data_IF_079044629116
#
_entry.id   IF_079044629116
#
_cell.length_a   1.000
_cell.length_b   1.000
_cell.length_c   1.000
_cell.angle_alpha   90.00
_cell.angle_beta   90.00
_cell.angle_gamma   90.00
#
_symmetry.space_group_name_H-M   'P 1'
#
loop_
_entity.id
_entity.type
_entity.pdbx_description
1 polymer ?
#
# COMPACT_ATOMS: atom_id res chain seq x y z
N UNK A 1 3.39 -85.42 -37.70
CA UNK A 1 3.31 -84.39 -38.81
C UNK A 1 4.24 -83.51 -38.96
N UNK A 2 4.75 -82.66 -37.99
CA UNK A 2 5.41 -82.03 -37.42
C UNK A 2 6.72 -81.68 -37.66
N UNK A 3 7.36 -82.91 -38.76
CA UNK A 3 8.75 -82.72 -38.93
C UNK A 3 9.08 -81.85 -39.93
N UNK A 4 8.33 -81.06 -40.78
CA UNK A 4 8.42 -80.44 -42.02
C UNK A 4 9.17 -79.26 -41.54
N UNK A 5 9.24 -78.56 -40.89
CA UNK A 5 9.33 -77.29 -40.66
C UNK A 5 10.57 -77.08 -39.13
N UNK A 6 11.00 -78.13 -39.01
CA UNK A 6 12.09 -77.96 -37.51
C UNK A 6 13.39 -77.03 -37.92
N UNK A 7 13.53 -77.21 -39.68
CA UNK A 7 14.87 -76.33 -40.41
C UNK A 7 14.18 -74.94 -40.35
N UNK A 8 12.83 -74.63 -40.66
CA UNK A 8 12.83 -73.26 -39.84
C UNK A 8 13.70 -72.76 -38.58
N UNK A 9 13.41 -73.10 -37.95
CA UNK A 9 13.69 -72.80 -36.60
C UNK A 9 15.39 -71.76 -36.26
N UNK A 10 16.36 -72.36 -36.55
CA UNK A 10 17.37 -71.72 -37.13
C UNK A 10 17.72 -70.64 -37.67
N UNK A 11 16.89 -70.66 -38.63
CA UNK A 11 16.40 -69.15 -39.37
C UNK A 11 15.92 -68.10 -38.55
N UNK A 12 14.47 -68.72 -38.07
CA UNK A 12 13.90 -67.53 -36.73
C UNK A 12 14.95 -67.22 -35.64
N UNK A 13 16.01 -68.57 -35.06
CA UNK A 13 17.05 -67.79 -34.55
C UNK A 13 17.84 -66.71 -34.38
N UNK A 14 18.32 -67.28 -36.10
CA UNK A 14 19.22 -66.44 -36.35
C UNK A 14 18.63 -64.65 -36.72
N UNK A 15 17.23 -64.45 -36.85
CA UNK A 15 16.49 -62.94 -37.06
C UNK A 15 16.48 -62.30 -35.66
N UNK A 16 16.16 -63.21 -34.95
CA UNK A 16 15.79 -62.66 -33.78
C UNK A 16 17.59 -62.47 -32.61
N UNK A 17 18.41 -62.67 -33.00
CA UNK A 17 19.65 -62.59 -32.65
C UNK A 17 20.05 -61.25 -32.72
N UNK A 18 20.15 -61.59 -34.98
CA UNK A 18 20.85 -60.19 -35.73
C UNK A 18 20.05 -59.04 -35.02
N UNK A 19 18.39 -59.01 -34.72
CA UNK A 19 17.47 -57.88 -34.25
C UNK A 19 18.17 -57.56 -33.12
N UNK A 20 18.17 -58.35 -32.05
CA UNK A 20 18.58 -57.94 -30.74
C UNK A 20 20.06 -57.03 -30.71
N UNK A 21 20.95 -57.61 -31.44
CA UNK A 21 21.93 -56.90 -31.64
C UNK A 21 21.83 -55.87 -32.59
N UNK A 22 21.02 -55.18 -33.29
CA UNK A 22 20.86 -54.19 -33.90
C UNK A 22 20.27 -53.01 -33.19
N UNK A 23 19.46 -53.33 -32.20
CA UNK A 23 18.57 -52.66 -31.51
C UNK A 23 19.37 -52.44 -29.97
N UNK A 24 20.27 -52.98 -29.68
CA UNK A 24 21.10 -52.96 -28.36
C UNK A 24 22.43 -51.61 -28.87
N UNK A 25 22.67 -52.16 -30.08
CA UNK A 25 23.94 -51.03 -30.28
C UNK A 25 22.93 -49.60 -30.63
N UNK A 26 21.79 -49.46 -31.81
CA UNK A 26 21.21 -47.95 -31.50
C UNK A 26 21.03 -47.71 -29.97
N UNK A 27 20.14 -48.42 -29.13
CA UNK A 27 19.72 -47.75 -28.11
C UNK A 27 21.64 -47.51 -27.19
N UNK A 28 22.84 -47.96 -27.03
CA UNK A 28 23.36 -47.89 -26.15
C UNK A 28 24.29 -46.37 -27.21
N UNK A 29 24.45 -46.93 -28.62
CA UNK A 29 25.03 -45.40 -28.90
C UNK A 29 24.11 -43.72 -28.65
N UNK A 30 23.17 -44.18 -29.14
CA UNK A 30 22.30 -42.70 -28.72
C UNK A 30 22.24 -42.55 -27.23
N UNK A 31 22.09 -43.77 -26.24
CA UNK A 31 22.09 -43.51 -24.75
C UNK A 31 23.48 -42.36 -24.25
N UNK A 32 24.79 -43.11 -24.98
CA UNK A 32 25.61 -42.57 -24.40
C UNK A 32 26.56 -41.06 -24.94
N UNK A 33 25.72 -40.90 -26.35
CA UNK A 33 25.97 -39.46 -26.98
C UNK A 33 24.99 -38.59 -26.07
N UNK A 34 23.77 -39.07 -26.36
CA UNK A 34 23.12 -38.01 -24.82
C UNK A 34 23.46 -37.65 -23.83
N UNK A 35 23.64 -38.81 -23.17
CA UNK A 35 24.73 -38.53 -21.75
C UNK A 35 25.83 -37.66 -22.01
N UNK A 36 26.56 -37.74 -22.93
CA UNK A 36 27.75 -36.58 -23.35
C UNK A 36 27.41 -35.34 -23.54
N UNK A 37 26.55 -35.21 -24.07
CA UNK A 37 25.34 -33.84 -24.41
C UNK A 37 25.32 -33.03 -23.08
N UNK A 38 24.44 -34.16 -22.37
CA UNK A 38 23.84 -33.69 -21.03
C UNK A 38 25.27 -33.25 -19.93
N UNK A 39 26.53 -34.12 -19.90
CA UNK A 39 27.24 -33.96 -19.13
C UNK A 39 28.00 -32.67 -19.79
N UNK A 40 28.03 -32.31 -20.87
CA UNK A 40 28.46 -30.83 -21.32
C UNK A 40 27.58 -29.52 -21.15
N UNK A 41 26.58 -30.05 -21.30
CA UNK A 41 25.47 -28.67 -21.06
C UNK A 41 25.37 -28.42 -19.36
N UNK A 42 25.51 -29.61 -18.68
CA UNK A 42 25.59 -29.10 -16.83
C UNK A 42 26.83 -28.61 -16.49
N UNK A 43 28.30 -28.98 -17.51
CA UNK A 43 29.43 -28.38 -17.43
C UNK A 43 29.45 -26.94 -17.31
N UNK A 44 28.97 -26.71 -18.35
CA UNK A 44 28.82 -25.31 -19.53
C UNK A 44 27.63 -24.35 -18.10
N UNK A 45 26.95 -24.93 -17.77
CA UNK A 45 25.84 -24.19 -16.68
C UNK A 45 26.79 -24.32 -15.34
N UNK A 46 27.21 -25.08 -14.66
CA UNK A 46 28.37 -24.97 -13.75
C UNK A 46 29.21 -23.68 -13.87
N UNK A 47 29.96 -23.64 -15.09
CA UNK A 47 31.36 -23.02 -15.33
C UNK A 47 30.18 -21.64 -15.52
N UNK A 48 28.95 -21.01 -16.18
CA UNK A 48 28.42 -20.09 -15.92
C UNK A 48 28.13 -19.38 -14.88
N UNK A 49 27.50 -20.42 -13.70
CA UNK A 49 27.36 -19.53 -12.33
C UNK A 49 28.48 -19.63 -11.96
N UNK A 50 29.52 -20.59 -12.02
CA UNK A 50 31.02 -20.12 -11.03
C UNK A 50 31.59 -18.84 -11.82
N UNK A 51 31.14 -18.46 -12.94
CA UNK A 51 31.73 -16.95 -13.14
C UNK A 51 31.16 -15.90 -12.96
N UNK A 52 29.72 -15.46 -12.95
CA UNK A 52 28.91 -14.74 -12.17
C UNK A 52 29.39 -14.83 -10.59
N UNK A 53 29.50 -15.69 -9.85
CA UNK A 53 29.88 -15.61 -8.45
C UNK A 53 31.14 -15.25 -8.10
N UNK A 54 32.11 -15.55 -8.87
CA UNK A 54 33.75 -14.35 -9.18
C UNK A 54 33.56 -13.17 -9.56
N UNK A 55 32.23 -12.23 -10.10
CA UNK A 55 31.95 -10.95 -10.42
C UNK A 55 31.20 -10.29 -9.26
N UNK A 56 30.84 -10.99 -8.34
CA UNK A 56 30.24 -10.40 -7.41
C UNK A 56 30.52 -10.53 -6.15
N UNK A 57 32.67 -10.25 -6.22
CA UNK A 57 32.79 -10.31 -4.99
C UNK A 57 32.86 -8.48 -4.46
N UNK A 58 31.83 -7.67 -5.13
CA UNK A 58 31.90 -6.30 -4.97
C UNK A 58 30.18 -6.45 -4.24
N UNK A 59 29.50 -7.17 -4.51
CA UNK A 59 28.52 -6.71 -4.22
C UNK A 59 27.88 -5.91 -2.48
N UNK A 60 27.60 -4.38 -2.56
CA UNK A 60 27.08 -3.77 -0.98
C UNK A 60 26.17 -4.03 -1.06
N UNK A 61 25.47 -4.19 -0.14
CA UNK A 61 24.32 -4.29 0.62
C UNK A 61 23.99 -2.84 1.20
N UNK A 62 22.95 -2.45 1.22
CA UNK A 62 22.24 -1.14 1.57
C UNK A 62 21.32 -1.61 2.23
N UNK A 63 21.52 -0.92 3.52
CA UNK A 63 19.69 -0.67 4.48
C UNK A 63 19.02 0.27 3.86
N UNK A 64 17.81 0.43 4.17
CA UNK A 64 16.66 1.75 3.68
C UNK A 64 17.15 3.02 4.65
N UNK A 65 17.80 3.24 5.68
CA UNK A 65 18.25 4.25 6.39
C UNK A 65 19.66 4.87 5.11
N UNK A 66 20.65 4.25 5.40
CA UNK A 66 21.67 4.33 4.49
C UNK A 66 21.40 4.65 2.62
N UNK A 67 20.27 3.58 1.93
CA UNK A 67 20.18 4.26 0.47
C UNK A 67 19.71 5.41 0.30
N UNK A 68 18.85 6.34 1.70
CA UNK A 68 18.37 7.49 1.69
C UNK A 68 19.44 8.70 1.62
N UNK A 69 19.95 7.72 1.67
CA UNK A 69 21.80 9.27 1.50
C UNK A 69 22.07 9.13 0.10
N UNK A 70 21.13 8.80 -0.56
CA UNK A 70 21.92 8.59 -2.04
C UNK A 70 20.48 9.14 -3.19
N UNK A 71 20.51 10.08 -2.86
CA UNK A 71 19.40 10.88 -3.37
C UNK A 71 19.71 12.10 -4.42
N UNK A 72 20.91 12.65 -3.99
CA UNK A 72 21.48 13.74 -5.25
C UNK A 72 22.20 13.20 -6.31
N UNK A 73 23.03 14.09 -7.05
CA UNK A 73 24.19 13.92 -7.75
C UNK A 73 25.65 13.98 -7.03
N UNK A 74 25.53 14.55 -5.70
CA UNK A 74 27.07 14.74 -5.22
C UNK A 74 27.39 13.24 -4.46
N UNK A 75 26.69 12.70 -3.95
CA UNK A 75 26.59 11.30 -3.19
C UNK A 75 25.95 10.31 -4.06
N UNK A 76 25.72 10.47 -5.10
CA UNK A 76 24.82 9.61 -6.04
C UNK A 76 23.54 9.48 -5.84
N UNK A 77 22.65 9.04 -6.92
CA UNK A 77 21.38 8.45 -7.42
C UNK A 77 20.68 7.58 -7.11
N UNK A 78 20.44 6.87 -6.37
CA UNK A 78 20.60 5.28 -5.88
C UNK A 78 18.92 4.99 -6.08
N UNK A 79 18.21 3.80 -6.78
CA UNK A 79 16.87 3.44 -6.53
C UNK A 79 16.66 2.47 -6.31
N UNK A 80 15.93 1.41 -5.45
CA UNK A 80 15.46 0.56 -5.09
C UNK A 80 14.59 -0.22 -6.04
N UNK A 81 14.29 -1.46 -6.53
CA UNK A 81 13.52 -1.97 -7.16
C UNK A 81 13.57 -2.92 -6.85
N UNK A 82 12.46 -4.02 -6.02
CA UNK A 82 12.63 -5.25 -5.84
C UNK A 82 13.64 -6.14 -4.93
N UNK A 83 14.42 -5.17 -3.70
CA UNK A 83 15.30 -5.55 -3.01
C UNK A 83 16.65 -5.31 -4.06
N UNK A 84 16.65 -5.13 -4.63
CA UNK A 84 18.08 -4.82 -5.61
C UNK A 84 17.97 -2.85 -5.99
N UNK A 85 19.15 -2.57 -5.97
CA UNK A 85 19.82 -1.49 -5.51
C UNK A 85 20.85 -0.53 -7.35
N UNK A 86 19.88 0.12 -7.80
CA UNK A 86 20.37 0.30 -8.98
C UNK A 86 21.30 1.81 -9.19
N UNK A 87 22.33 2.04 -9.45
CA UNK A 87 22.91 3.46 -9.35
C UNK A 87 22.70 4.11 -10.70
N UNK A 88 21.40 4.94 -11.08
CA UNK A 88 20.99 5.69 -11.65
C UNK A 88 21.33 7.15 -12.07
N UNK A 89 22.59 7.34 -11.34
CA UNK A 89 23.35 8.81 -12.05
C UNK A 89 23.53 8.89 -13.01
N UNK A 90 23.76 8.05 -13.67
CA UNK A 90 23.82 8.78 -15.44
C UNK A 90 22.60 8.77 -15.96
N UNK A 91 21.30 8.37 -15.70
CA UNK A 91 19.99 9.04 -15.54
C UNK A 91 19.51 9.72 -15.14
N UNK A 92 20.17 10.94 -14.02
CA UNK A 92 19.16 11.93 -13.56
C UNK A 92 18.20 12.52 -14.35
N UNK A 93 18.72 12.80 -15.67
CA UNK A 93 17.48 13.64 -16.32
C UNK A 93 16.24 13.03 -16.06
N UNK A 94 15.80 11.58 -16.03
CA UNK A 94 14.80 10.89 -15.41
C UNK A 94 14.44 10.82 -14.32
N UNK A 95 15.31 10.49 -13.60
CA UNK A 95 15.26 10.18 -11.75
C UNK A 95 15.56 11.09 -10.92
N UNK A 96 16.48 11.75 -11.38
CA UNK A 96 16.59 12.81 -10.77
C UNK A 96 15.69 14.34 -10.49
N UNK A 97 15.78 15.00 -9.00
CA UNK A 97 14.93 16.02 -8.79
C UNK A 97 14.94 17.20 -9.97
N UNK A 98 13.78 17.04 -10.74
CA UNK A 98 13.70 18.14 -11.60
C UNK A 98 14.62 19.62 -11.42
N UNK A 99 15.15 19.99 -11.83
CA UNK A 99 15.38 21.43 -11.90
C UNK A 99 14.48 22.08 -12.30
N UNK A 100 14.06 23.44 -11.68
CA UNK A 100 12.59 23.89 -11.72
C UNK A 100 12.39 24.55 -10.33
N UNK A 101 11.20 25.06 -10.54
CA UNK A 101 10.16 25.37 -9.79
C UNK A 101 10.22 24.77 -7.97
N UNK A 102 10.15 23.92 -7.99
CA UNK A 102 10.60 22.89 -6.65
C UNK A 102 11.49 22.61 -5.97
N UNK A 103 12.98 22.69 -6.87
CA UNK A 103 14.21 21.74 -6.57
C UNK A 103 15.22 22.49 -7.60
N UNK A 104 16.36 23.30 -7.34
CA UNK A 104 17.17 23.32 -8.09
C UNK A 104 18.34 22.39 -8.64
N UNK A 105 19.20 22.94 -9.79
CA UNK A 105 20.41 21.99 -10.38
C UNK A 105 21.09 20.48 -9.69
N UNK A 106 21.54 21.47 -8.26
CA UNK A 106 21.68 20.80 -7.51
C UNK A 106 21.04 19.92 -6.40
N UNK A 107 19.85 19.73 -6.90
CA UNK A 107 18.69 19.12 -5.91
C UNK A 107 18.37 19.59 -4.73
N UNK A 108 18.76 20.95 -4.42
CA UNK A 108 18.62 21.44 -3.32
C UNK A 108 17.21 22.01 -3.21
N UNK A 109 15.95 21.90 -2.08
CA UNK A 109 14.85 22.55 -2.32
C UNK A 109 14.81 24.15 -2.46
N UNK A 110 13.75 24.71 -3.35
CA UNK A 110 13.18 25.97 -3.45
C UNK A 110 12.61 26.32 -2.70
N UNK A 111 12.55 28.11 -2.30
CA UNK A 111 11.37 28.72 -1.32
C UNK A 111 10.05 28.17 -2.06
N UNK A 112 9.83 27.87 -3.30
CA UNK A 112 8.23 27.16 -2.95
C UNK A 112 8.20 25.89 -2.99
N UNK A 113 9.01 25.05 -2.77
CA UNK A 113 9.47 23.61 -2.13
C UNK A 113 9.01 23.72 -0.64
N UNK A 114 9.52 24.30 -0.25
CA UNK A 114 9.47 24.82 1.88
C UNK A 114 7.78 25.67 1.72
N UNK A 115 7.60 26.15 0.60
CA UNK A 115 6.20 26.45 0.87
C UNK A 115 4.71 25.69 0.75
N UNK A 116 5.44 24.72 0.06
CA UNK A 116 4.74 23.72 -0.60
C UNK A 116 4.29 22.89 0.73
N UNK A 117 5.74 22.25 1.68
CA UNK A 117 5.93 21.32 2.34
C UNK A 117 4.90 22.35 3.63
N UNK A 118 5.11 23.16 3.72
CA UNK A 118 4.13 23.98 5.00
C UNK A 118 3.04 23.97 4.75
N UNK A 119 2.36 23.88 3.64
CA UNK A 119 0.97 24.01 3.05
C UNK A 119 0.55 22.91 3.89
N UNK A 120 1.66 21.72 3.09
CA UNK A 120 1.00 19.56 3.21
C UNK A 120 1.32 19.77 4.48
N UNK A 121 1.85 20.15 5.63
CA UNK A 121 2.16 20.32 6.92
C UNK A 121 0.82 20.91 7.58
N UNK A 122 0.73 22.21 7.40
CA UNK A 122 -0.73 22.57 7.81
C UNK A 122 -2.12 21.89 7.69
N UNK A 123 -1.93 21.28 6.62
CA UNK A 123 -3.31 20.61 5.83
C UNK A 123 -3.42 19.43 6.91
N UNK A 124 -2.44 18.90 6.76
CA UNK A 124 -2.25 17.30 8.14
C UNK A 124 -2.85 18.06 9.28
N UNK A 125 -2.23 18.74 9.64
CA UNK A 125 -2.63 19.22 10.86
C UNK A 125 -4.22 20.01 11.16
N UNK A 126 -4.68 20.48 10.57
CA UNK A 126 -6.34 20.91 10.07
C UNK A 126 -7.02 19.58 10.11
N UNK A 127 -6.45 18.68 9.06
CA UNK A 127 -7.32 17.82 9.04
C UNK A 127 -7.28 16.65 10.61
N UNK A 128 -6.46 16.39 11.42
CA UNK A 128 -6.13 16.05 12.25
C UNK A 128 -6.98 16.41 13.57
N UNK A 129 -6.81 17.83 13.48
CA UNK A 129 -7.94 18.91 14.39
C UNK A 129 -9.25 18.77 13.63
N UNK A 130 -9.71 18.98 12.61
CA UNK A 130 -10.73 18.44 12.28
C UNK A 130 -11.56 17.08 12.37
N UNK A 131 -10.66 15.92 12.10
CA UNK A 131 -11.41 14.78 12.54
C UNK A 131 -11.06 14.54 14.28
N UNK A 132 -10.32 15.04 15.02
CA UNK A 132 -10.36 14.98 16.38
C UNK A 132 -11.81 16.33 16.96
N UNK A 133 -12.41 17.26 16.66
CA UNK A 133 -13.27 17.80 17.08
C UNK A 133 -14.60 17.31 16.34
N UNK A 134 -14.61 16.66 15.14
CA UNK A 134 -15.95 15.32 15.29
C UNK A 134 -15.88 14.27 15.94
N UNK A 135 -14.60 13.63 16.30
CA UNK A 135 -15.32 12.86 17.63
C UNK A 135 -15.30 13.30 18.40
N UNK A 136 -15.30 14.16 19.08
CA UNK A 136 -15.43 14.99 20.55
C UNK A 136 -16.75 15.59 20.55
N UNK A 137 -17.38 16.20 19.41
CA UNK A 137 -18.37 16.96 18.85
C UNK A 137 -19.44 16.39 17.98
N UNK A 138 -19.53 15.02 17.66
CA UNK A 138 -20.51 14.28 16.73
C UNK A 138 -21.28 14.89 16.15
N UNK A 139 -21.75 15.03 14.89
CA UNK A 139 -22.79 15.74 14.03
C UNK A 139 -23.85 14.87 14.73
N UNK A 140 -25.28 15.55 15.33
CA UNK A 140 -26.51 14.80 15.72
C UNK A 140 -26.96 14.52 14.26
N UNK A 141 -28.22 12.81 14.90
CA UNK A 141 -28.62 12.58 14.04
C UNK A 141 -30.05 13.73 13.78
N UNK A 142 -30.47 13.56 12.96
CA UNK A 142 -31.62 15.36 12.26
C UNK A 142 -32.56 14.33 10.99
N UNK A 143 -34.13 14.75 11.01
CA UNK A 143 -35.10 14.28 10.50
C UNK A 143 -35.85 15.04 10.65
N UNK A 144 -36.29 15.65 9.65
CA UNK A 144 -37.62 16.86 9.40
C UNK A 144 -39.20 16.60 9.65
N UNK A 145 -40.10 16.54 10.26
CA UNK A 145 -41.24 16.23 10.21
C UNK A 145 -42.46 17.39 9.71
N UNK A 146 -43.12 17.15 8.63
CA UNK A 146 -44.22 18.43 8.89
C UNK A 146 -45.15 19.08 9.81
N UNK A 147 -44.99 18.20 11.15
CA UNK A 147 -45.86 18.24 12.16
C UNK A 147 -45.12 19.18 13.19
N UNK A 148 -43.76 18.78 13.42
CA UNK A 148 -43.28 19.25 14.14
C UNK A 148 -41.48 20.10 14.05
N UNK A 149 -41.47 19.62 12.33
CA UNK A 149 -40.29 20.65 12.23
C UNK A 149 -39.09 20.01 12.25
N UNK A 150 -38.15 20.91 11.91
CA UNK A 150 -36.74 19.60 12.29
C UNK A 150 -36.35 19.13 13.61
N UNK A 151 -36.50 17.71 13.70
CA UNK A 151 -36.09 16.92 15.12
C UNK A 151 -34.41 16.61 14.70
N UNK A 152 -33.50 16.68 16.34
CA UNK A 152 -32.31 16.18 16.49
C UNK A 152 -32.56 15.26 17.71
N UNK A 153 -31.27 14.15 17.55
CA UNK A 153 -30.96 13.66 18.67
C UNK A 153 -29.75 13.29 18.42
N UNK A 154 -29.48 12.76 19.73
CA UNK A 154 -27.73 12.08 19.46
C UNK A 154 -28.24 10.77 20.17
N UNK A 155 -27.46 9.29 19.49
CA UNK A 155 -27.05 8.40 20.28
C UNK A 155 -25.87 7.68 20.57
N UNK A 156 -25.87 6.55 21.03
CA UNK A 156 -24.55 6.22 20.51
C UNK A 156 -23.65 5.84 19.21
N UNK A 157 -24.59 6.11 18.27
CA UNK A 157 -24.11 6.59 17.07
C UNK A 157 -24.89 7.53 16.35
N UNK A 158 -24.16 8.53 16.03
CA UNK A 158 -24.34 9.75 15.52
C UNK A 158 -23.53 10.77 14.72
N UNK A 159 -23.90 10.97 13.80
CA UNK A 159 -23.26 11.62 12.34
C UNK A 159 -22.11 10.38 11.64
N UNK A 160 -22.45 9.43 11.82
CA UNK A 160 -21.63 8.31 11.26
C UNK A 160 -19.96 7.89 12.10
N UNK A 161 -20.40 8.05 13.81
CA UNK A 161 -19.21 7.67 14.66
C UNK A 161 -20.48 7.40 15.12
N UNK A 162 -19.58 6.24 16.18
CA UNK A 162 -20.01 5.11 17.16
C UNK A 162 -19.19 5.42 18.21
N UNK A 163 -19.77 5.39 19.38
CA UNK A 163 -19.20 6.00 20.78
C UNK A 163 -19.91 5.38 22.46
N UNK A 164 -19.30 5.17 22.95
CA UNK A 164 -19.67 4.67 24.61
C UNK A 164 -20.73 4.97 25.31
N UNK A 165 -21.10 6.76 25.12
CA UNK A 165 -21.88 8.16 25.27
C UNK A 165 -23.11 8.14 24.69
N UNK A 166 -23.92 8.76 24.97
CA UNK A 166 -25.27 9.34 24.55
C UNK A 166 -24.97 11.09 23.94
N UNK A 167 -25.27 11.72 24.97
CA UNK A 167 -25.05 12.75 24.93
C UNK A 167 -26.25 13.66 24.31
N UNK A 168 -25.59 14.89 24.56
CA UNK A 168 -27.43 15.47 24.68
C UNK A 168 -27.38 16.92 23.26
N UNK A 169 -27.97 16.91 22.08
CA UNK A 169 -27.95 17.72 20.65
C UNK A 169 -27.68 19.44 21.35
N UNK A 170 -26.72 20.18 20.75
CA UNK A 170 -26.74 21.36 20.82
C UNK A 170 -25.77 22.28 19.96
N UNK A 171 -26.10 23.70 19.77
CA UNK A 171 -25.83 24.50 18.57
C UNK A 171 -23.78 24.36 18.85
N UNK A 172 -23.21 23.92 18.15
CA UNK A 172 -21.76 24.56 18.09
C UNK A 172 -21.30 25.82 17.11
N UNK A 173 -21.44 26.64 17.14
CA UNK A 173 -20.60 27.54 16.58
C UNK A 173 -19.16 27.60 16.58
N UNK A 174 -18.76 28.21 15.68
CA UNK A 174 -17.52 28.39 14.65
C UNK A 174 -16.05 29.03 15.77
N UNK A 175 -17.13 29.89 16.25
CA UNK A 175 -16.50 31.31 16.78
C UNK A 175 -17.39 31.64 18.16
N UNK A 176 -16.98 31.68 18.93
CA UNK A 176 -18.15 32.66 20.21
C UNK A 176 -19.13 33.61 19.33
N UNK A 177 -18.58 34.46 18.78
CA UNK A 177 -19.38 35.34 17.95
C UNK A 177 -20.13 35.06 16.33
N UNK A 178 -19.52 33.90 16.32
CA UNK A 178 -20.52 33.51 14.75
C UNK A 178 -21.77 33.24 14.98
N UNK A 179 -22.73 33.14 13.77
CA UNK A 179 -24.18 33.29 13.52
C UNK A 179 -24.35 31.37 12.99
N UNK A 180 -23.27 31.37 12.63
CA UNK A 180 -23.11 29.76 11.88
C UNK A 180 -22.68 28.92 12.65
N UNK A 181 -23.65 27.97 12.93
CA UNK A 181 -23.62 26.77 14.28
C UNK A 181 -23.78 25.58 13.21
N UNK A 182 -23.25 24.55 13.73
CA UNK A 182 -23.84 23.18 13.38
C UNK A 182 -24.43 22.46 15.14
N UNK A 183 -25.27 21.55 14.26
CA UNK A 183 -25.79 20.38 15.16
C UNK A 183 -24.82 19.46 15.54
N UNK A 184 -24.55 19.41 17.27
CA UNK A 184 -23.03 18.56 17.85
C UNK A 184 -23.80 17.97 19.03
N UNK A 185 -23.68 16.30 18.94
CA UNK A 185 -23.64 15.60 19.95
C UNK A 185 -22.96 16.28 21.49
N UNK A 186 -23.09 16.22 22.38
CA UNK A 186 -21.62 16.60 23.53
C UNK A 186 -22.43 16.00 24.79
N UNK A 187 -21.28 16.06 25.22
CA UNK A 187 -20.89 15.02 26.55
C UNK A 187 -20.45 16.89 28.09
N UNK A 188 -21.70 17.09 28.72
CA UNK A 188 -21.69 17.73 29.45
C UNK A 188 -20.69 17.74 30.59
N UNK A 189 -20.35 16.30 31.08
CA UNK A 189 -19.58 16.50 31.90
C UNK A 189 -18.28 16.05 31.34
N UNK A 190 -17.66 16.47 30.20
CA UNK A 190 -16.66 15.91 29.44
C UNK A 190 -15.47 17.53 30.03
N UNK A 191 -14.07 16.94 30.06
CA UNK A 191 -13.24 18.40 29.84
C UNK A 191 -13.59 19.11 28.78
N UNK A 192 -13.48 18.24 27.32
CA UNK A 192 -13.41 18.59 26.38
C UNK A 192 -14.50 19.90 26.46
N UNK A 193 -16.01 19.66 26.69
CA UNK A 193 -17.09 20.40 26.57
C UNK A 193 -16.81 21.77 27.60
N UNK A 194 -16.43 21.75 28.62
CA UNK A 194 -15.79 22.75 29.68
C UNK A 194 -14.59 23.74 28.88
N UNK A 195 -13.74 23.49 27.93
CA UNK A 195 -12.74 24.01 27.25
C UNK A 195 -13.48 24.86 26.49
N UNK A 196 -14.92 24.41 25.54
CA UNK A 196 -15.30 25.03 24.20
C UNK A 196 -16.60 25.52 25.08
N UNK A 197 -16.88 25.36 26.16
CA UNK A 197 -18.43 25.72 26.27
C UNK A 197 -18.97 27.44 25.41
N UNK A 198 -18.21 27.97 25.77
CA UNK A 198 -18.62 29.65 24.80
C UNK A 198 -18.82 29.58 23.33
N UNK A 199 -18.70 28.40 22.83
CA UNK A 199 -18.76 28.37 21.31
C UNK A 199 -20.35 27.07 21.05
N UNK A 200 -20.82 26.80 22.47
CA UNK A 200 -21.79 25.53 22.31
C UNK A 200 -23.15 26.51 22.75
N UNK A 201 -24.21 26.49 22.18
CA UNK A 201 -25.65 26.98 23.04
C UNK A 201 -26.68 25.79 22.66
N UNK A 202 -27.56 26.00 23.74
CA UNK A 202 -28.57 25.22 24.11
C UNK A 202 -29.72 25.62 22.66
N UNK A 203 -30.33 24.68 21.96
CA UNK A 203 -31.65 24.59 21.25
C UNK A 203 -32.71 25.34 21.71
N UNK A 204 -33.25 26.25 21.50
CA UNK A 204 -34.77 27.04 22.11
C UNK A 204 -35.42 25.59 22.31
N UNK A 205 -36.44 26.38 23.42
CA UNK A 205 -37.13 25.03 24.17
C UNK A 205 -36.52 23.44 24.30
N UNK A 206 -35.60 23.55 24.26
CA UNK A 206 -35.28 22.22 24.56
C UNK A 206 -34.12 21.86 26.06
N UNK A 207 -34.38 20.77 26.61
CA UNK A 207 -34.19 20.61 28.13
C UNK A 207 -32.87 19.69 28.06
N UNK A 208 -31.95 20.97 29.19
CA UNK A 208 -30.53 20.48 29.28
C UNK A 208 -30.29 19.32 28.69
N UNK A 209 -30.47 18.52 29.61
CA UNK A 209 -30.62 16.82 29.51
C UNK A 209 -30.95 16.16 28.53
N UNK A 210 -31.96 16.63 28.02
CA UNK A 210 -32.63 16.27 26.97
C UNK A 210 -31.74 15.28 25.20
N UNK A 211 -32.00 14.12 25.39
CA UNK A 211 -30.93 13.74 24.26
C UNK A 211 -31.87 13.46 22.81
N UNK A 212 -33.03 14.16 22.47
CA UNK A 212 -33.64 14.54 21.74
C UNK A 212 -34.56 15.48 21.31
N UNK A 213 -34.45 16.82 20.61
CA UNK A 213 -35.19 18.10 21.06
C UNK A 213 -35.89 17.91 19.15
N UNK A 214 -36.87 18.81 19.40
CA UNK A 214 -37.75 19.76 18.27
C UNK A 214 -36.99 21.10 17.93
N UNK A 215 -36.07 21.04 17.03
CA UNK A 215 -35.94 23.03 16.97
C UNK A 215 -36.77 23.57 15.93
N UNK A 216 -37.03 24.96 16.45
CA UNK A 216 -37.54 25.56 15.58
C UNK A 216 -36.71 26.54 14.64
N UNK A 217 -36.76 25.99 13.35
CA UNK A 217 -36.01 26.85 11.97
C UNK A 217 -36.35 28.01 12.50
N UNK A 218 -35.90 29.16 12.87
CA UNK A 218 -36.16 30.85 12.57
C UNK A 218 -35.95 30.82 10.89
N UNK A 219 -36.55 31.25 9.73
CA UNK A 219 -36.01 31.51 9.03
C UNK A 219 -36.25 33.26 8.59
#
# INVERSE_FOLDING_TARGET
MFTKYVWLLPLFASVLLYSNDYLNDVTFNFLSKWLNAIKNVYSDLNRKLNIESNKNANQKVFTSTELKKYTNLKDGLYISILGQVFDVTKGAKYYGKLNGRYYNEDGSPTKESYNVQKILINAKEKQFEEVHKKRMFPPCNIEWKPDSGTVVWCTKKSGGIERDWVGVPRMLFESPNSKEYRCACVKLNSKEYEEIKGMIREFPQCPKTSTKCAVKTEN
#
